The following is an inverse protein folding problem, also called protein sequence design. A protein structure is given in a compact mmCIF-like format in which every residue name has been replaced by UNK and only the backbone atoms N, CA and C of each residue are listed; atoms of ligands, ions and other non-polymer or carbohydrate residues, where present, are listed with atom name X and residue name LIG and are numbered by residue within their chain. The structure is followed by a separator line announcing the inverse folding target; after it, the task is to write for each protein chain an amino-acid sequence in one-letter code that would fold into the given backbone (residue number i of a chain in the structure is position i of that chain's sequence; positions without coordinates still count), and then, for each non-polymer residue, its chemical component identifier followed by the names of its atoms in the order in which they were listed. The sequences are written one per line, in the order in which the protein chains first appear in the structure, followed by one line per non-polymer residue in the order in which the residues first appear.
data_IF_068740964438
#
_entry.id   IF_068740964438
#
_cell.length_a   1.000
_cell.length_b   1.000
_cell.length_c   1.000
_cell.angle_alpha   90.00
_cell.angle_beta   90.00
_cell.angle_gamma   90.00
#
_symmetry.space_group_name_H-M   'P 1'
#
loop_
_entity.id
_entity.type
_entity.pdbx_description
1 polymer ?
#
# COMPACT_ATOMS: atom_id res chain seq x y z
N UNK A 1 31.39 -26.86 -40.05
CA UNK A 1 32.41 -25.49 -40.38
C UNK A 1 32.46 -24.95 -39.43
N UNK A 2 33.69 -25.01 -38.76
CA UNK A 2 34.72 -24.18 -38.19
C UNK A 2 34.40 -22.87 -37.30
N UNK A 3 35.49 -22.41 -36.19
CA UNK A 3 35.60 -21.01 -35.59
C UNK A 3 36.45 -20.37 -35.67
N UNK A 4 35.94 -19.14 -34.87
CA UNK A 4 37.27 -18.65 -35.09
C UNK A 4 37.20 -17.53 -33.57
N UNK A 5 37.35 -17.70 -31.94
CA UNK A 5 38.92 -17.19 -31.63
C UNK A 5 38.96 -16.02 -31.67
N UNK A 6 38.94 -15.40 -30.13
CA UNK A 6 40.28 -14.41 -29.72
C UNK A 6 40.26 -13.03 -29.51
N UNK A 7 40.38 -12.47 -28.59
CA UNK A 7 40.77 -11.01 -28.29
C UNK A 7 40.87 -11.19 -26.53
N UNK A 8 42.02 -11.97 -25.72
CA UNK A 8 42.39 -11.02 -24.47
C UNK A 8 43.14 -9.64 -24.69
N UNK A 9 42.81 -8.64 -23.61
CA UNK A 9 43.86 -7.37 -23.22
C UNK A 9 43.54 -7.20 -22.22
N UNK A 10 44.74 -7.68 -21.25
CA UNK A 10 44.66 -7.51 -19.36
C UNK A 10 45.49 -6.14 -19.66
N UNK A 11 44.91 -5.16 -19.16
CA UNK A 11 46.20 -4.16 -18.68
C UNK A 11 45.85 -3.82 -17.41
N UNK A 12 47.13 -3.72 -16.82
CA UNK A 12 47.53 -3.71 -15.41
C UNK A 12 47.78 -2.29 -15.14
N UNK A 13 47.68 -1.31 -14.75
CA UNK A 13 48.15 -0.54 -14.19
C UNK A 13 48.26 -0.24 -12.66
N UNK A 14 49.49 -0.49 -12.15
CA UNK A 14 49.70 0.02 -10.85
C UNK A 14 50.43 1.31 -10.78
N UNK A 15 50.20 2.29 -10.08
CA UNK A 15 50.59 3.47 -9.57
C UNK A 15 50.60 3.39 -8.11
N UNK A 16 52.04 3.05 -7.40
CA UNK A 16 52.37 3.73 -5.95
C UNK A 16 52.62 5.15 -5.76
N UNK A 17 52.00 5.82 -4.97
CA UNK A 17 52.46 6.99 -4.02
C UNK A 17 52.66 7.01 -2.87
N UNK A 18 53.67 7.14 -2.26
CA UNK A 18 53.72 7.06 -0.96
C UNK A 18 53.14 8.39 -0.67
N UNK A 19 52.81 9.41 0.48
CA UNK A 19 52.87 9.97 0.93
C UNK A 19 52.63 10.29 2.66
N UNK A 20 53.67 10.20 3.07
CA UNK A 20 53.77 10.72 4.78
C UNK A 20 53.11 11.90 4.92
N UNK A 21 52.11 11.81 6.09
CA UNK A 21 51.79 12.79 6.55
C UNK A 21 51.12 12.25 7.97
N UNK A 22 52.18 12.75 8.96
CA UNK A 22 51.47 12.68 10.60
C UNK A 22 51.12 14.06 10.79
N UNK A 23 49.71 13.41 11.61
CA UNK A 23 48.67 13.97 11.91
C UNK A 23 47.59 13.42 12.91
N UNK A 24 48.10 13.16 14.06
CA UNK A 24 47.36 12.42 14.95
C UNK A 24 45.91 13.49 15.17
N UNK A 25 44.58 12.94 14.88
CA UNK A 25 43.43 13.10 15.20
C UNK A 25 42.50 11.55 15.30
N UNK A 26 42.42 11.15 16.10
CA UNK A 26 41.79 9.91 16.49
C UNK A 26 40.07 10.47 16.70
N UNK A 27 39.42 10.94 15.73
CA UNK A 27 38.00 11.15 15.87
C UNK A 27 37.25 9.83 15.08
N UNK A 28 37.57 8.95 16.47
CA UNK A 28 36.66 7.86 16.68
C UNK A 28 35.51 8.23 15.33
N UNK A 29 35.31 7.48 13.93
CA UNK A 29 34.13 7.61 12.90
C UNK A 29 33.01 6.72 13.27
N UNK A 30 32.36 6.99 14.36
CA UNK A 30 31.18 5.95 14.61
C UNK A 30 30.44 5.46 13.23
N UNK A 31 30.38 4.24 13.25
CA UNK A 31 29.32 3.52 12.25
C UNK A 31 27.98 4.66 12.03
N UNK A 32 28.04 5.08 11.05
CA UNK A 32 26.89 5.66 10.93
C UNK A 32 26.06 4.36 10.54
N UNK A 33 25.13 4.22 11.28
CA UNK A 33 23.18 3.77 11.45
C UNK A 33 23.07 4.32 9.92
N UNK A 34 22.70 2.58 9.24
CA UNK A 34 21.62 2.88 7.83
C UNK A 34 20.36 3.85 8.16
N UNK A 35 20.41 4.56 7.67
CA UNK A 35 19.26 5.93 7.25
C UNK A 35 18.29 5.06 6.99
N UNK A 36 17.35 5.00 8.11
CA UNK A 36 16.04 4.73 7.95
C UNK A 36 15.50 5.56 6.86
N UNK A 37 14.83 5.29 5.98
CA UNK A 37 14.34 5.56 4.78
C UNK A 37 13.50 6.41 4.96
N UNK A 38 13.23 7.90 4.66
CA UNK A 38 11.93 8.44 5.71
C UNK A 38 10.57 8.51 4.66
N UNK A 39 9.62 8.19 5.52
CA UNK A 39 8.73 7.75 4.79
C UNK A 39 8.11 9.39 4.21
N UNK A 40 7.38 9.49 3.29
CA UNK A 40 7.24 10.70 3.00
C UNK A 40 5.98 11.67 3.62
N UNK A 41 6.55 12.81 4.39
CA UNK A 41 5.65 13.71 5.31
C UNK A 41 4.64 13.02 5.42
N UNK A 42 4.05 12.63 6.34
CA UNK A 42 2.40 12.10 6.17
C UNK A 42 1.88 11.19 6.45
N UNK A 43 2.74 10.24 6.29
CA UNK A 43 2.57 8.17 6.63
C UNK A 43 3.38 7.79 7.55
N UNK A 44 2.78 7.43 8.26
CA UNK A 44 3.04 6.60 9.52
C UNK A 44 3.80 5.05 9.60
N UNK A 45 4.31 4.67 9.92
CA UNK A 45 4.56 3.02 10.22
C UNK A 45 3.84 2.43 9.91
N UNK A 46 2.48 2.52 10.99
CA UNK A 46 1.35 1.61 10.50
C UNK A 46 0.50 1.54 9.09
N UNK A 47 0.31 3.01 8.56
CA UNK A 47 0.14 3.29 7.23
C UNK A 47 1.16 2.30 6.17
N UNK A 48 2.82 2.54 6.50
CA UNK A 48 3.45 1.99 5.80
C UNK A 48 3.36 0.27 5.96
N UNK A 49 3.19 -0.07 7.20
CA UNK A 49 3.13 -1.80 7.15
C UNK A 49 1.77 -1.89 6.07
N UNK A 50 1.24 -1.50 6.43
CA UNK A 50 -0.48 -1.70 5.75
C UNK A 50 -0.45 -1.61 4.39
N UNK A 51 0.28 -0.61 3.81
CA UNK A 51 0.47 -0.49 2.46
C UNK A 51 1.26 -1.42 1.92
N UNK A 52 2.30 -1.64 2.84
CA UNK A 52 3.36 -3.51 2.39
C UNK A 52 2.19 -4.41 2.59
N UNK A 53 1.40 -4.39 3.53
CA UNK A 53 0.53 -5.76 3.42
C UNK A 53 -0.56 -5.94 2.63
N UNK A 54 -1.23 -4.65 1.78
CA UNK A 54 -2.13 -5.28 0.65
C UNK A 54 -1.15 -5.46 -0.45
N UNK A 55 -0.06 -4.79 -0.79
CA UNK A 55 1.18 -4.83 -1.84
C UNK A 55 1.64 -6.68 -2.11
N UNK A 56 1.82 -7.55 -0.95
CA UNK A 56 1.93 -8.46 -0.34
C UNK A 56 1.10 -9.40 -1.00
N UNK A 57 -0.61 -9.08 -0.30
CA UNK A 57 -1.65 -10.02 -0.66
C UNK A 57 -2.16 -9.45 -2.19
N UNK A 58 -1.86 -8.21 -2.87
CA UNK A 58 -2.24 -8.18 -4.27
C UNK A 58 -1.12 -9.05 -5.33
N UNK A 59 -0.04 -9.08 -5.11
CA UNK A 59 1.16 -9.80 -5.78
C UNK A 59 0.83 -11.89 -5.35
N UNK A 60 0.14 -11.91 -4.23
CA UNK A 60 0.14 -13.05 -3.68
C UNK A 60 -0.78 -13.82 -4.38
N UNK A 61 -1.92 -13.23 -4.74
CA UNK A 61 -3.15 -13.42 -5.25
C UNK A 61 -3.00 -12.74 -7.06
N UNK A 62 -1.60 -12.94 -7.84
CA UNK A 62 -1.39 -12.85 -8.67
C UNK A 62 -2.39 -11.65 -9.30
N UNK A 63 -2.49 -10.41 -8.77
CA UNK A 63 -2.91 -9.55 -9.77
C UNK A 63 -2.14 -8.58 -9.72
N UNK A 64 -1.72 -8.46 -11.50
CA UNK A 64 -1.11 -8.01 -12.32
C UNK A 64 -0.78 -6.35 -12.23
N UNK A 65 -2.23 -5.78 -11.84
CA UNK A 65 -2.16 -4.55 -11.37
C UNK A 65 -0.75 -3.94 -10.87
N UNK A 66 -0.59 -2.03 -11.55
CA UNK A 66 0.15 -1.42 -10.43
C UNK A 66 -0.65 -1.23 -8.96
N UNK A 67 -0.12 -0.91 -7.99
CA UNK A 67 -0.47 -0.59 -6.77
C UNK A 67 0.04 1.03 -6.15
N UNK A 68 -0.27 1.78 -5.91
CA UNK A 68 0.28 3.14 -6.08
C UNK A 68 -0.50 3.78 -5.39
N UNK A 69 0.15 5.55 -4.71
CA UNK A 69 -0.48 6.46 -4.10
C UNK A 69 -2.03 6.54 -5.49
N UNK A 70 -2.71 7.16 -4.91
CA UNK A 70 -4.10 8.11 -5.60
C UNK A 70 -3.67 8.85 -6.32
N UNK A 71 -4.07 8.51 -7.99
CA UNK A 71 -3.70 10.35 -8.87
C UNK A 71 -4.39 10.89 -8.69
N UNK A 72 -5.45 10.75 -7.95
CA UNK A 72 -6.89 11.89 -7.89
C UNK A 72 -7.61 11.92 -6.85
N UNK A 73 -7.97 12.88 -5.81
CA UNK A 73 -9.11 12.49 -4.98
C UNK A 73 -9.68 11.67 -4.95
N UNK A 74 -9.88 10.69 -3.80
CA UNK A 74 -11.59 9.65 -3.56
C UNK A 74 -11.56 9.63 -2.36
N UNK A 75 -12.76 10.52 -2.15
CA UNK A 75 -14.03 9.84 -0.58
C UNK A 75 -14.84 9.17 -1.02
N UNK A 76 -15.06 8.12 0.08
CA UNK A 76 -16.04 7.30 -0.53
C UNK A 76 -17.10 7.67 0.50
N UNK A 77 -18.15 6.97 1.06
CA UNK A 77 -19.23 7.16 1.64
C UNK A 77 -18.36 7.08 3.11
N UNK A 78 -18.68 7.68 4.48
CA UNK A 78 -17.93 7.43 5.31
C UNK A 78 -18.67 7.80 6.84
N UNK A 79 -18.52 6.76 7.89
CA UNK A 79 -19.45 6.84 8.82
C UNK A 79 -18.42 8.69 9.38
N UNK A 80 -19.31 8.88 10.57
CA UNK A 80 -18.73 9.92 11.26
C UNK A 80 -17.67 9.62 11.96
N UNK A 81 -16.53 8.84 12.47
CA UNK A 81 -15.52 8.35 12.91
C UNK A 81 -14.61 8.16 11.73
N UNK A 82 -15.03 7.54 10.58
CA UNK A 82 -13.91 7.70 9.90
C UNK A 82 -13.61 9.08 8.64
N UNK A 83 -14.64 9.68 9.02
CA UNK A 83 -14.98 10.97 8.41
C UNK A 83 -13.50 12.01 8.81
N UNK A 84 -13.46 11.92 10.26
CA UNK A 84 -12.27 12.29 11.37
C UNK A 84 -11.28 11.71 11.56
N UNK A 85 -11.06 10.70 11.25
CA UNK A 85 -9.69 9.90 10.98
C UNK A 85 -8.83 10.33 10.10
N UNK A 86 -7.27 10.15 10.47
CA UNK A 86 -6.42 10.44 9.41
C UNK A 86 -6.49 9.71 8.52
N UNK A 87 -6.42 9.41 7.04
CA UNK A 87 -6.24 8.87 5.97
C UNK A 87 -5.29 9.19 4.63
N UNK A 88 -5.23 7.76 4.01
CA UNK A 88 -4.57 7.63 3.15
C UNK A 88 -5.30 7.20 1.81
N UNK A 89 -5.28 7.64 1.02
CA UNK A 89 -6.19 6.74 -0.30
C UNK A 89 -4.70 6.30 -1.38
N UNK A 90 -4.86 5.22 -1.72
CA UNK A 90 -4.04 4.59 -2.58
C UNK A 90 -5.11 3.89 -3.80
N UNK A 91 -4.20 3.21 -4.86
CA UNK A 91 -4.86 2.83 -6.05
C UNK A 91 -3.99 1.41 -6.55
N UNK A 92 -5.23 0.33 -7.20
CA UNK A 92 -4.86 -0.38 -7.70
C UNK A 92 -5.11 0.12 -9.43
N UNK A 93 -4.24 0.39 -10.21
CA UNK A 93 -4.65 0.78 -11.85
C UNK A 93 -5.20 -0.70 -12.06
N UNK A 94 -6.27 -0.14 -12.40
CA UNK A 94 -7.40 -1.09 -13.26
C UNK A 94 -6.88 -0.81 -15.09
N UNK A 95 -6.58 -1.74 -15.93
CA UNK A 95 -5.86 -1.11 -17.24
C UNK A 95 -7.47 -0.86 -17.93
N UNK A 96 -8.91 -1.81 -17.63
CA UNK A 96 -9.93 -1.40 -18.23
C UNK A 96 -10.64 -0.25 -17.76
N UNK A 97 -10.60 0.10 -16.12
CA UNK A 97 -11.19 1.05 -15.27
C UNK A 97 -10.08 2.02 -14.41
N UNK A 98 -9.58 3.04 -15.65
CA UNK A 98 -8.33 3.74 -14.56
C UNK A 98 -8.78 4.26 -13.64
N UNK A 99 -10.37 5.00 -13.44
CA UNK A 99 -10.78 5.75 -12.56
C UNK A 99 -11.07 5.42 -11.45
N UNK A 100 -11.40 3.74 -11.22
CA UNK A 100 -11.51 2.94 -9.93
C UNK A 100 -9.93 2.69 -9.44
N UNK A 101 -10.73 1.41 -8.54
CA UNK A 101 -9.33 0.31 -7.93
C UNK A 101 -9.34 1.23 -6.38
N UNK A 102 -10.08 2.44 -5.92
CA UNK A 102 -9.21 2.92 -5.02
C UNK A 102 -9.25 2.18 -3.57
N UNK A 103 -8.36 2.05 -2.63
CA UNK A 103 -8.08 1.32 -1.42
C UNK A 103 -7.85 2.73 -0.26
N UNK A 104 -8.70 2.84 0.39
CA UNK A 104 -8.42 3.86 1.68
C UNK A 104 -8.06 3.20 3.17
N UNK A 105 -7.04 4.01 3.64
CA UNK A 105 -6.43 3.50 4.88
C UNK A 105 -7.05 4.26 5.70
N UNK A 106 -7.72 4.18 6.52
CA UNK A 106 -7.23 5.17 8.01
C UNK A 106 -6.54 4.95 9.00
N UNK A 107 -6.18 5.71 9.54
CA UNK A 107 -5.31 5.29 11.05
C UNK A 107 -6.07 5.50 12.59
N UNK A 108 -5.86 4.80 13.13
CA UNK A 108 -7.07 4.71 14.53
C UNK A 108 -5.44 4.62 15.67
N UNK A 109 -5.60 5.25 16.74
CA UNK A 109 -4.15 5.15 17.73
C UNK A 109 -4.53 3.58 18.50
N UNK A 110 -4.91 3.07 18.35
CA UNK A 110 -4.88 1.33 18.48
C UNK A 110 -5.89 1.10 17.66
N UNK A 111 -5.64 -0.50 18.03
CA UNK A 111 -6.26 -1.48 17.38
C UNK A 111 -7.66 -1.93 17.91
N UNK A 112 -8.06 -1.45 18.90
CA UNK A 112 -9.08 -1.70 19.64
C UNK A 112 -9.99 -0.50 18.79
N UNK A 113 -9.52 0.74 18.70
CA UNK A 113 -10.01 2.05 18.03
C UNK A 113 -10.20 1.66 16.88
N UNK A 114 -9.27 0.92 15.77
CA UNK A 114 -9.71 0.57 14.55
C UNK A 114 -11.12 -0.42 14.48
N UNK A 115 -10.60 -1.22 15.17
CA UNK A 115 -11.78 -2.59 15.13
C UNK A 115 -13.57 -1.81 15.47
N UNK A 116 -13.34 -1.00 16.25
CA UNK A 116 -14.70 -0.45 16.72
C UNK A 116 -14.97 0.37 15.32
N UNK A 117 -13.74 1.14 14.60
CA UNK A 117 -14.50 1.83 13.79
C UNK A 117 -15.11 0.91 12.33
N UNK A 118 -14.36 0.15 12.41
CA UNK A 118 -14.63 -0.96 11.14
C UNK A 118 -15.97 -1.86 11.81
N UNK A 119 -16.63 -2.03 12.58
CA UNK A 119 -17.96 -2.28 12.76
C UNK A 119 -19.04 -1.21 13.06
N UNK A 120 -18.59 0.14 13.24
CA UNK A 120 -19.10 1.49 12.69
C UNK A 120 -19.62 1.56 11.62
N UNK A 121 -18.38 1.38 10.82
CA UNK A 121 -18.49 2.04 9.16
C UNK A 121 -19.62 0.56 8.63
N UNK A 122 -19.32 -0.39 9.40
CA UNK A 122 -19.98 -1.85 8.42
C UNK A 122 -21.09 -1.90 8.58
N UNK A 123 -21.56 -1.44 9.82
CA UNK A 123 -23.48 -0.81 10.15
C UNK A 123 -24.03 0.61 9.06
N UNK A 124 -22.78 1.14 9.09
CA UNK A 124 -23.26 2.49 8.12
C UNK A 124 -23.26 2.29 6.89
N UNK A 125 -22.59 1.73 6.06
CA UNK A 125 -22.88 0.95 4.79
C UNK A 125 -23.79 0.34 4.49
N UNK A 126 -23.85 -0.75 5.36
CA UNK A 126 -25.35 -1.20 5.38
C UNK A 126 -26.73 -0.15 5.76
N UNK A 127 -26.47 0.33 5.49
CA UNK A 127 -28.17 1.26 6.04
C UNK A 127 -28.25 2.56 4.76
N UNK A 128 -29.54 3.17 4.47
CA UNK A 128 -29.87 4.43 4.35
C UNK A 128 -28.97 5.00 3.64
N UNK A 129 -28.17 6.06 3.91
CA UNK A 129 -27.60 7.44 3.62
C UNK A 129 -26.55 7.09 2.71
N UNK A 130 -25.67 5.58 2.95
CA UNK A 130 -24.53 5.14 2.43
C UNK A 130 -25.07 4.48 1.37
N UNK A 131 -26.10 3.72 1.60
CA UNK A 131 -25.93 2.97 0.56
C UNK A 131 -26.90 3.15 -0.84
N UNK A 132 -27.29 4.20 -0.52
CA UNK A 132 -27.78 4.81 -1.79
C UNK A 132 -26.77 5.61 -2.87
N UNK A 133 -25.14 5.72 -2.10
CA UNK A 133 -24.24 6.43 -2.48
C UNK A 133 -23.67 5.51 -3.48
N UNK A 134 -23.94 3.86 -3.38
CA UNK A 134 -23.47 2.83 -4.11
C UNK A 134 -24.62 2.59 -5.64
N UNK A 135 -24.09 0.99 -6.49
CA UNK A 135 -24.74 0.85 -6.90
C UNK A 135 -25.40 -0.30 -6.04
N UNK A 136 -26.37 -0.90 -6.36
CA UNK A 136 -27.36 -1.54 -5.36
C UNK A 136 -26.25 -2.94 -4.99
N UNK A 137 -25.40 -3.08 -6.17
CA UNK A 137 -24.70 -5.08 -6.06
C UNK A 137 -23.31 -4.26 -5.39
N UNK A 138 -22.87 -3.07 -4.92
CA UNK A 138 -22.22 -2.61 -4.35
C UNK A 138 -21.76 -3.65 -3.70
N UNK A 139 -20.15 -4.03 -3.56
CA UNK A 139 -19.38 -4.79 -2.52
C UNK A 139 -18.52 -4.29 -1.87
N UNK A 140 -18.56 -4.59 -0.73
CA UNK A 140 -17.41 -3.89 0.07
C UNK A 140 -16.33 -4.59 1.02
N UNK A 141 -15.18 -4.51 1.19
CA UNK A 141 -13.75 -5.16 1.75
C UNK A 141 -13.84 -4.15 2.71
N UNK A 142 -13.69 -4.34 3.71
CA UNK A 142 -13.67 -3.68 4.98
C UNK A 142 -12.68 -4.69 5.95
N UNK A 143 -11.74 -4.24 6.61
CA UNK A 143 -10.50 -4.96 7.14
C UNK A 143 -9.38 -4.25 8.16
N UNK A 144 -9.38 -4.11 9.23
CA UNK A 144 -8.81 -3.66 10.24
C UNK A 144 -7.29 -4.51 10.06
N UNK A 145 -6.21 -3.99 10.40
CA UNK A 145 -4.60 -4.34 9.68
C UNK A 145 -4.20 -3.68 10.81
N UNK A 146 -3.86 -4.50 12.03
CA UNK A 146 -3.09 -3.16 12.95
C UNK A 146 -3.87 -2.53 13.87
N UNK A 147 -3.47 -1.07 14.02
CA UNK A 147 -3.94 0.40 14.27
C UNK A 147 -4.87 0.92 13.19
N UNK A 148 -4.88 0.10 11.94
CA UNK A 148 -5.66 0.77 10.61
C UNK A 148 -6.56 -0.07 10.04
N UNK A 149 -7.47 0.66 9.04
CA UNK A 149 -8.82 0.27 8.60
C UNK A 149 -8.51 0.29 7.07
N UNK A 150 -8.66 -0.28 6.42
CA UNK A 150 -8.65 -0.66 5.72
C UNK A 150 -9.76 -0.70 4.12
N UNK A 151 -10.29 0.43 3.57
CA UNK A 151 -11.77 -0.13 2.81
C UNK A 151 -11.38 0.30 0.87
N UNK A 152 -12.26 -0.89 0.41
CA UNK A 152 -11.81 -0.77 -0.53
C UNK A 152 -13.11 -0.97 -1.37
N UNK A 153 -13.95 -0.72 -2.37
CA UNK A 153 -15.66 -0.91 -2.77
C UNK A 153 -15.52 -1.00 -4.27
N UNK A 154 -16.27 -2.09 -4.41
CA UNK A 154 -16.16 -2.42 -5.88
C UNK A 154 -17.99 -2.67 -6.79
N UNK A 155 -18.36 -3.04 -7.59
CA UNK A 155 -19.62 -3.34 -8.01
C UNK A 155 -19.23 -4.47 -9.15
N UNK A 156 -19.75 -5.68 -8.91
CA UNK A 156 -19.62 -6.78 -10.24
C UNK A 156 -20.54 -6.23 -11.25
N UNK A 157 -21.07 -5.77 -10.98
CA UNK A 157 -22.01 -5.17 -12.20
C UNK A 157 -21.48 -4.04 -12.97
N UNK A 158 -20.87 -2.93 -12.32
CA UNK A 158 -20.28 -1.56 -12.84
C UNK A 158 -18.66 -1.66 -13.10
N UNK A 159 -17.98 -2.40 -12.84
CA UNK A 159 -16.80 -2.44 -12.77
C UNK A 159 -16.69 -3.80 -14.19
N UNK A 160 -16.03 -2.64 -15.48
CA UNK A 160 -15.99 -2.91 -16.69
C UNK A 160 -14.56 -4.22 -16.43
N UNK A 161 -13.41 -3.71 -15.30
CA UNK A 161 -12.07 -4.60 -15.42
C UNK A 161 -12.59 -6.12 -14.42
N UNK A 162 -11.84 -7.33 -14.87
CA UNK A 162 -12.69 -8.31 -14.23
C UNK A 162 -11.50 -8.76 -13.09
N UNK A 163 -10.40 -7.25 -12.82
CA UNK A 163 -9.41 -7.52 -11.79
C UNK A 163 -9.51 -7.08 -10.52
N UNK A 164 -10.96 -6.17 -10.99
CA UNK A 164 -11.36 -5.83 -9.03
C UNK A 164 -11.88 -6.41 -8.37
N UNK A 165 -12.67 -7.43 -8.67
CA UNK A 165 -13.00 -8.99 -8.19
C UNK A 165 -12.31 -9.48 -7.60
N UNK A 166 -10.91 -9.75 -7.84
CA UNK A 166 -9.10 -10.12 -7.55
C UNK A 166 -9.13 -9.79 -6.45
N UNK A 167 -8.93 -8.10 -6.47
CA UNK A 167 -8.18 -7.63 -5.71
C UNK A 167 -9.52 -7.40 -4.58
N UNK A 168 -10.72 -7.09 -4.58
CA UNK A 168 -11.41 -7.59 -3.27
C UNK A 168 -11.03 -8.99 -2.62
N UNK A 169 -11.00 -10.01 -3.55
CA UNK A 169 -10.56 -11.39 -3.12
C UNK A 169 -9.25 -11.38 -2.02
N UNK A 170 -8.13 -10.33 -2.57
CA UNK A 170 -6.78 -10.30 -2.10
C UNK A 170 -7.02 -9.73 -0.46
N UNK A 171 -7.65 -8.50 -1.04
CA UNK A 171 -7.61 -7.71 0.17
C UNK A 171 -8.72 -7.77 1.95
N UNK A 172 -9.40 -9.00 0.79
CA UNK A 172 -10.51 -9.75 2.08
C UNK A 172 -9.73 -10.76 2.71
N UNK A 173 -8.59 -10.90 2.46
CA UNK A 173 -7.52 -11.89 3.17
C UNK A 173 -6.99 -11.42 4.63
N UNK A 174 -6.89 -9.62 4.46
CA UNK A 174 -6.28 -9.41 5.57
C UNK A 174 -6.83 -8.90 6.82
N UNK A 175 -5.92 -9.02 7.91
CA UNK A 175 -6.14 -8.57 9.43
C UNK A 175 -7.62 -9.25 9.93
N UNK A 176 -8.69 -8.36 10.06
CA UNK A 176 -9.88 -8.41 11.18
C UNK A 176 -10.94 -8.14 9.87
N UNK A 177 -11.51 -9.10 9.05
CA UNK A 177 -12.87 -8.58 8.34
C UNK A 177 -14.15 -8.40 9.35
N UNK A 178 -15.05 -6.96 8.34
CA UNK A 178 -16.23 -6.72 8.57
C UNK A 178 -17.17 -7.59 7.45
N UNK A 179 -18.43 -7.90 7.94
CA UNK A 179 -19.56 -7.95 7.14
C UNK A 179 -20.04 -6.61 7.00
N UNK A 180 -20.52 -5.81 5.83
CA UNK A 180 -21.72 -5.42 5.55
C UNK A 180 -22.46 -5.57 5.52
N UNK A 181 -23.77 -5.25 6.70
CA UNK A 181 -25.56 -6.06 5.92
C UNK A 181 -25.89 -5.93 4.77
N UNK A 182 -26.24 -6.26 4.16
CA UNK A 182 -27.06 -6.34 2.54
C UNK A 182 -29.00 -5.78 2.86
#
# INVERSE_FOLDING_TARGET
MKPTRVGLAAIVVAALLAGCGIGANSSAVAPSSPTASQAPAGVTDAVAQTRGAIAGALTSAGVGAQFGDANQPYRPAESPRLRDAPRVVYQVFLPDQPDAGFVVVYEFPDTASAVNAGNEEAGYLGTGPARVQFPPDAEHVLQAVGTTLVLYTWSPTASSDPTAGNVADALARLGVGFSVPR
#
